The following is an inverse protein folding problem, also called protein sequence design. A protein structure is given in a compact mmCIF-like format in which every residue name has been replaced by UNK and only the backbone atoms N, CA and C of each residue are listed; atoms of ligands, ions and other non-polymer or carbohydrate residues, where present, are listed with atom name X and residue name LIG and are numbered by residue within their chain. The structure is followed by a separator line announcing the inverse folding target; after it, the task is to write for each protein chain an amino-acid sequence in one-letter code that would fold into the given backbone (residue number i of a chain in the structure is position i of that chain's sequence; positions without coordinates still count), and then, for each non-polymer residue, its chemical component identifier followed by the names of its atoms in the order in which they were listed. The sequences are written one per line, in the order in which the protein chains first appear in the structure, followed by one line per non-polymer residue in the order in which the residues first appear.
data_IF_665159147664
#
_entry.id   IF_665159147664
#
_cell.length_a   1.000
_cell.length_b   1.000
_cell.length_c   1.000
_cell.angle_alpha   90.00
_cell.angle_beta   90.00
_cell.angle_gamma   90.00
#
_symmetry.space_group_name_H-M   'P 1'
#
loop_
_entity.id
_entity.type
_entity.pdbx_description
1 polymer ?
#
# COMPACT_ATOMS: atom_id res chain seq x y z
N UNK A 1 -34.87 -13.77 36.52
CA UNK A 1 -34.96 -12.81 35.30
C UNK A 1 -33.85 -12.51 34.82
N UNK A 2 -33.66 -12.25 33.41
CA UNK A 2 -32.39 -12.48 32.34
C UNK A 2 -31.85 -10.77 32.21
N UNK A 3 -30.75 -10.67 32.84
CA UNK A 3 -29.58 -9.37 32.48
C UNK A 3 -28.77 -9.98 31.94
N UNK A 4 -28.72 -10.85 30.76
CA UNK A 4 -27.92 -10.20 30.07
C UNK A 4 -27.74 -9.50 28.74
N UNK A 5 -26.72 -8.23 29.43
CA UNK A 5 -26.62 -7.27 28.33
C UNK A 5 -26.20 -7.70 26.91
N UNK A 6 -27.27 -7.61 25.77
CA UNK A 6 -27.10 -7.92 24.42
C UNK A 6 -25.85 -6.75 24.68
N UNK A 7 -24.49 -6.58 24.43
CA UNK A 7 -23.35 -5.65 23.66
C UNK A 7 -23.69 -5.64 22.66
N UNK A 8 -24.62 -4.82 21.72
CA UNK A 8 -24.04 -4.83 19.81
C UNK A 8 -22.74 -5.11 19.45
N UNK A 9 -22.34 -6.12 19.42
CA UNK A 9 -21.23 -6.43 18.86
C UNK A 9 -21.14 -5.46 17.24
N UNK A 10 -19.75 -4.54 17.19
CA UNK A 10 -19.95 -4.04 16.03
C UNK A 10 -18.83 -4.51 15.32
N UNK A 11 -19.55 -5.49 14.25
CA UNK A 11 -18.91 -6.31 13.05
C UNK A 11 -18.25 -5.33 12.49
N UNK A 12 -16.89 -5.35 11.97
CA UNK A 12 -16.19 -4.78 11.28
C UNK A 12 -15.94 -5.53 10.04
N UNK A 13 -16.42 -5.27 8.92
CA UNK A 13 -16.51 -6.31 7.65
C UNK A 13 -15.08 -6.10 6.80
N UNK A 14 -14.51 -6.92 7.18
CA UNK A 14 -13.30 -7.07 6.20
C UNK A 14 -13.38 -7.85 5.05
N UNK A 15 -13.58 -6.63 4.12
CA UNK A 15 -13.23 -6.75 2.42
C UNK A 15 -12.11 -7.16 1.69
N UNK A 16 -12.00 -8.93 1.94
CA UNK A 16 -10.73 -9.11 0.61
C UNK A 16 -11.38 -9.76 -0.36
N UNK A 17 -10.58 -9.23 -2.02
CA UNK A 17 -11.14 -9.55 -3.10
C UNK A 17 -9.24 -10.41 -3.52
N UNK A 18 -10.22 -11.85 -4.19
CA UNK A 18 -8.54 -12.12 -4.12
C UNK A 18 -8.52 -12.78 -5.56
N UNK A 19 -7.61 -12.51 -6.43
CA UNK A 19 -7.92 -13.24 -8.00
C UNK A 19 -6.50 -14.16 -7.63
N UNK A 20 -6.58 -15.29 -8.12
CA UNK A 20 -5.53 -17.05 -8.09
C UNK A 20 -5.30 -16.87 -9.30
N UNK A 21 -3.61 -17.08 -9.08
CA UNK A 21 -3.05 -17.55 -10.57
C UNK A 21 -3.17 -18.80 -10.31
N UNK A 22 -4.06 -19.57 -11.15
CA UNK A 22 -4.21 -20.94 -11.63
C UNK A 22 -3.71 -20.90 -12.71
N UNK A 23 -2.80 -22.66 -12.32
CA UNK A 23 -2.24 -22.86 -13.20
C UNK A 23 -3.03 -23.51 -14.32
N UNK A 24 -4.15 -24.00 -13.69
CA UNK A 24 -5.22 -24.86 -14.63
C UNK A 24 -6.55 -24.20 -14.22
N UNK A 25 -7.61 -23.97 -15.49
CA UNK A 25 -8.82 -23.88 -15.38
C UNK A 25 -9.41 -23.26 -14.40
N UNK A 26 -9.74 -22.08 -15.62
CA UNK A 26 -10.89 -21.20 -15.91
C UNK A 26 -12.05 -21.04 -14.79
N UNK A 27 -11.84 -20.90 -13.40
CA UNK A 27 -12.66 -20.46 -12.35
C UNK A 27 -12.26 -19.10 -11.93
N UNK A 28 -13.60 -18.31 -11.69
CA UNK A 28 -13.62 -16.98 -11.66
C UNK A 28 -13.13 -16.28 -9.84
N UNK A 29 -12.67 -15.01 -10.70
CA UNK A 29 -12.91 -14.48 -9.09
C UNK A 29 -13.44 -14.86 -8.27
N UNK A 30 -12.34 -15.05 -6.96
CA UNK A 30 -13.22 -15.70 -5.49
C UNK A 30 -12.95 -14.63 -4.26
N UNK A 31 -14.02 -14.43 -4.38
CA UNK A 31 -14.21 -13.05 -3.37
C UNK A 31 -14.16 -13.72 -1.97
N UNK A 32 -12.87 -13.88 -1.38
CA UNK A 32 -12.95 -14.71 0.10
C UNK A 32 -13.35 -13.52 1.16
N UNK A 33 -14.90 -13.22 1.39
CA UNK A 33 -15.28 -12.41 3.06
C UNK A 33 -14.81 -12.93 4.19
N UNK A 34 -13.73 -12.44 4.61
CA UNK A 34 -13.77 -13.26 5.65
C UNK A 34 -14.60 -12.09 7.08
N UNK A 35 -15.61 -12.81 7.40
CA UNK A 35 -16.36 -12.40 8.52
C UNK A 35 -15.40 -12.37 9.84
N UNK A 36 -14.74 -11.24 10.70
CA UNK A 36 -14.60 -11.44 11.72
C UNK A 36 -15.81 -11.31 12.95
N UNK A 37 -15.86 -12.06 13.46
CA UNK A 37 -16.85 -12.53 14.55
C UNK A 37 -16.90 -12.20 16.00
N UNK A 38 -15.48 -11.85 16.36
CA UNK A 38 -14.97 -11.03 17.64
C UNK A 38 -14.47 -9.84 17.73
N UNK A 39 -15.01 -8.96 18.24
CA UNK A 39 -14.60 -7.50 18.58
C UNK A 39 -13.02 -7.45 19.31
N UNK A 40 -12.62 -8.63 19.96
CA UNK A 40 -11.50 -8.63 20.38
C UNK A 40 -10.63 -9.57 19.79
N UNK A 41 -9.49 -8.62 19.17
CA UNK A 41 -8.53 -8.96 18.09
C UNK A 41 -8.69 -9.54 17.12
N UNK A 42 -8.34 -9.37 15.80
CA UNK A 42 -8.61 -9.73 14.74
C UNK A 42 -6.71 -9.61 14.46
N UNK A 43 -5.96 -11.16 14.45
CA UNK A 43 -4.86 -11.71 14.29
C UNK A 43 -4.44 -11.54 13.03
N UNK A 44 -3.64 -10.40 12.44
CA UNK A 44 -2.97 -10.35 11.44
C UNK A 44 -2.00 -11.11 11.10
N UNK A 45 -1.52 -12.00 11.75
CA UNK A 45 -1.07 -12.99 11.09
C UNK A 45 -0.96 -14.25 10.95
N UNK A 46 -2.51 -14.63 11.91
CA UNK A 46 -3.64 -15.64 11.31
C UNK A 46 -4.26 -15.08 9.75
N UNK A 47 -4.51 -13.85 9.74
CA UNK A 47 -4.47 -13.48 8.21
C UNK A 47 -3.41 -13.66 7.27
N UNK A 48 -2.08 -13.20 7.26
CA UNK A 48 -0.94 -13.36 6.31
C UNK A 48 -0.73 -14.90 6.38
N UNK A 49 -0.75 -15.76 7.52
CA UNK A 49 -0.44 -17.18 7.28
C UNK A 49 -1.59 -17.49 6.13
N UNK A 50 -3.43 -16.95 6.34
CA UNK A 50 -4.13 -17.60 5.77
C UNK A 50 -3.87 -17.18 4.37
N UNK A 51 -3.62 -15.96 3.57
CA UNK A 51 -2.77 -15.54 2.95
C UNK A 51 -2.09 -16.29 2.28
N UNK A 52 -0.76 -16.44 2.81
CA UNK A 52 0.39 -17.41 2.63
C UNK A 52 -0.27 -18.62 2.20
N UNK A 53 -1.10 -19.37 2.81
CA UNK A 53 -1.43 -21.04 2.42
C UNK A 53 -2.68 -20.68 0.75
N UNK A 54 -2.87 -19.53 0.67
CA UNK A 54 -3.31 -19.44 -0.39
C UNK A 54 -2.25 -19.58 -1.70
N UNK A 55 -0.84 -19.56 -1.29
CA UNK A 55 -0.23 -19.61 -2.64
C UNK A 55 0.20 -18.21 -3.22
N UNK A 56 0.39 -18.61 -4.55
CA UNK A 56 0.52 -17.17 -5.58
C UNK A 56 -0.53 -16.36 -5.83
N UNK A 57 -0.78 -15.10 -6.25
CA UNK A 57 -1.72 -14.46 -6.39
C UNK A 57 -1.26 -13.28 -7.34
N UNK A 58 -2.58 -13.19 -8.02
CA UNK A 58 -2.77 -12.55 -9.19
C UNK A 58 -3.29 -10.58 -8.84
N UNK A 59 -3.83 -10.67 -7.99
CA UNK A 59 -4.33 -9.64 -7.32
C UNK A 59 -4.80 -9.26 -5.75
N UNK A 60 -4.32 -8.71 -5.19
CA UNK A 60 -4.96 -9.03 -3.48
C UNK A 60 -5.43 -7.43 -3.23
N UNK A 61 -6.82 -7.32 -2.87
CA UNK A 61 -7.36 -5.89 -2.39
C UNK A 61 -7.66 -6.17 -0.35
N UNK A 62 -7.30 -5.13 -0.36
CA UNK A 62 -8.17 -5.23 1.44
C UNK A 62 -8.07 -3.91 1.64
N UNK A 63 -9.68 -3.93 1.84
CA UNK A 63 -9.54 -2.68 2.65
C UNK A 63 -10.74 -2.30 4.11
N UNK A 64 -10.65 -0.83 4.39
CA UNK A 64 -11.33 -0.83 5.66
C UNK A 64 -11.08 -1.52 6.90
N UNK A 65 -9.65 -2.02 7.28
CA UNK A 65 -9.11 -2.01 8.74
C UNK A 65 -8.95 -1.74 9.16
N UNK A 66 -9.07 -1.57 10.18
CA UNK A 66 -8.97 -1.00 11.44
C UNK A 66 -8.56 -1.90 12.64
N UNK A 67 -7.58 -2.42 12.86
CA UNK A 67 -7.13 -3.47 13.62
C UNK A 67 -5.94 -2.78 14.50
N UNK A 68 -5.90 -2.96 15.63
CA UNK A 68 -4.61 -2.89 16.39
C UNK A 68 -3.66 -4.17 16.34
N UNK A 69 -2.72 -3.88 15.93
CA UNK A 69 -2.18 -5.52 16.12
C UNK A 69 -1.62 -5.92 17.27
N UNK A 70 -1.61 -6.67 17.41
CA UNK A 70 -1.24 -6.73 18.42
C UNK A 70 0.48 -7.45 18.17
N UNK A 71 1.48 -7.15 18.49
CA UNK A 71 3.16 -7.41 17.78
C UNK A 71 2.96 -8.79 17.43
N UNK A 72 3.09 -8.97 16.29
CA UNK A 72 2.93 -10.21 15.60
C UNK A 72 4.41 -10.46 15.19
N UNK A 73 4.89 -11.34 14.83
CA UNK A 73 6.28 -11.71 14.38
C UNK A 73 5.78 -11.94 13.16
N UNK A 74 5.30 -11.35 12.23
CA UNK A 74 5.11 -12.14 10.75
C UNK A 74 6.09 -12.69 9.80
N UNK A 75 6.26 -13.56 10.05
CA UNK A 75 7.11 -15.09 9.28
C UNK A 75 6.21 -15.53 8.42
N UNK A 76 5.37 -15.24 8.01
CA UNK A 76 4.37 -15.88 6.91
C UNK A 76 5.22 -15.08 5.01
N UNK A 77 5.75 -15.61 4.50
CA UNK A 77 5.72 -15.16 3.02
C UNK A 77 4.87 -15.51 2.42
N UNK A 78 4.24 -14.49 1.75
CA UNK A 78 3.04 -14.62 0.23
C UNK A 78 3.68 -14.16 -1.09
N UNK A 79 3.24 -14.29 -1.84
CA UNK A 79 3.47 -14.06 -3.57
C UNK A 79 2.24 -13.45 -3.79
N UNK A 80 2.30 -12.11 -4.22
CA UNK A 80 1.45 -11.39 -5.04
C UNK A 80 1.96 -10.31 -6.12
N UNK A 81 1.28 -10.45 -7.10
CA UNK A 81 1.84 -9.37 -7.86
C UNK A 81 1.51 -8.18 -8.34
N UNK A 82 -0.13 -8.00 -7.68
CA UNK A 82 -1.14 -6.62 -8.02
C UNK A 82 -1.54 -6.71 -6.52
N UNK A 83 -0.80 -5.49 -5.46
CA UNK A 83 -1.38 -5.28 -4.38
C UNK A 83 -2.34 -3.92 -3.99
N UNK A 84 -3.51 -3.83 -3.48
CA UNK A 84 -4.37 -2.77 -3.22
C UNK A 84 -4.86 -2.45 -1.39
N UNK A 85 -4.34 -1.28 -0.94
CA UNK A 85 -4.44 -1.24 0.43
C UNK A 85 -5.01 -0.24 0.46
N UNK A 86 -6.50 0.20 1.17
CA UNK A 86 -7.42 1.08 1.26
C UNK A 86 -7.83 1.46 2.79
N UNK A 87 -7.26 2.54 2.94
CA UNK A 87 -8.20 3.06 4.66
C UNK A 87 -7.62 1.74 5.40
N UNK A 88 -6.58 1.70 5.75
CA UNK A 88 -5.80 0.44 6.60
C UNK A 88 -5.19 1.69 7.49
N UNK A 89 -5.24 1.34 8.97
CA UNK A 89 -4.19 1.85 9.86
C UNK A 89 -2.73 1.14 9.62
N UNK A 90 -2.06 2.04 10.14
CA UNK A 90 -0.17 2.43 9.96
C UNK A 90 0.23 1.06 10.24
N UNK A 91 -0.08 -0.15 11.31
CA UNK A 91 0.37 -0.89 12.41
C UNK A 91 -0.19 -1.90 11.16
N UNK A 92 -1.44 -2.26 10.70
CA UNK A 92 -1.68 -2.98 9.73
C UNK A 92 -0.84 -3.62 8.65
N UNK A 93 -0.58 -1.81 7.91
CA UNK A 93 0.14 -2.12 6.68
C UNK A 93 1.08 -1.91 6.46
N UNK A 94 2.55 -1.69 7.85
CA UNK A 94 3.81 -2.15 8.22
C UNK A 94 4.15 -3.65 8.00
N UNK A 95 2.91 -4.25 8.86
CA UNK A 95 3.27 -5.65 9.09
C UNK A 95 2.99 -6.14 8.05
N UNK A 96 1.94 -5.95 7.21
CA UNK A 96 1.16 -6.79 5.89
C UNK A 96 2.73 -6.11 4.64
N UNK A 97 3.42 -5.52 4.82
CA UNK A 97 4.09 -4.66 3.96
C UNK A 97 5.53 -5.08 3.78
N UNK A 98 5.75 -6.06 5.40
CA UNK A 98 6.94 -6.72 5.80
C UNK A 98 7.19 -7.92 4.92
N UNK A 99 5.73 -8.58 5.32
CA UNK A 99 4.82 -9.88 4.77
C UNK A 99 5.70 -10.22 2.88
N UNK A 100 5.23 -8.54 2.65
CA UNK A 100 5.75 -8.81 1.23
C UNK A 100 7.12 -8.93 1.05
N UNK A 101 7.67 -7.97 1.92
CA UNK A 101 9.19 -7.54 0.99
C UNK A 101 9.92 -8.23 0.04
N UNK A 102 9.58 -9.81 0.24
CA UNK A 102 10.38 -10.90 -0.53
C UNK A 102 10.00 -10.61 -2.32
N UNK A 103 8.71 -9.90 -2.66
CA UNK A 103 7.73 -10.28 -3.94
C UNK A 103 7.78 -9.23 -4.61
N UNK A 104 8.62 -8.40 -5.59
CA UNK A 104 8.79 -7.81 -6.48
C UNK A 104 7.40 -7.73 -6.87
N UNK A 105 6.25 -6.29 -6.57
CA UNK A 105 5.10 -6.14 -7.17
C UNK A 105 5.50 -5.24 -8.70
N UNK A 106 4.31 -6.03 -9.08
CA UNK A 106 4.04 -5.15 -10.93
C UNK A 106 3.08 -4.31 -10.28
N UNK A 107 2.56 -4.34 -9.71
CA UNK A 107 1.32 -3.27 -8.80
C UNK A 107 1.32 -2.98 -7.41
N UNK A 108 0.79 -1.93 -6.91
CA UNK A 108 0.90 -1.42 -5.57
C UNK A 108 0.16 -0.10 -5.15
N UNK A 109 -1.26 -0.53 -4.70
CA UNK A 109 -1.65 0.80 -4.44
C UNK A 109 -2.16 1.01 -3.29
N UNK A 110 -1.54 2.62 -2.72
CA UNK A 110 -1.88 2.82 -1.30
C UNK A 110 -2.99 3.75 -1.04
N UNK A 111 -4.20 3.45 -0.51
CA UNK A 111 -5.37 4.61 -0.52
C UNK A 111 -5.75 4.98 0.72
N UNK A 112 -5.87 6.26 1.12
CA UNK A 112 -6.02 6.87 2.63
C UNK A 112 -5.26 6.17 3.51
N UNK A 113 -4.14 6.04 3.20
CA UNK A 113 -3.33 5.89 4.71
C UNK A 113 -2.09 6.74 4.60
N UNK A 114 -1.36 7.12 5.76
CA UNK A 114 -0.66 7.71 6.69
C UNK A 114 0.95 7.11 6.03
N UNK A 115 1.73 7.49 4.93
CA UNK A 115 3.08 7.10 4.22
C UNK A 115 4.47 6.79 5.53
N UNK A 116 4.92 5.42 6.26
CA UNK A 116 6.23 5.23 6.70
C UNK A 116 7.22 4.99 5.99
N UNK A 117 8.65 4.80 6.03
CA UNK A 117 9.64 4.43 5.28
C UNK A 117 9.38 3.57 5.01
N UNK A 118 8.87 2.27 5.97
CA UNK A 118 8.83 0.79 5.67
C UNK A 118 7.90 0.64 4.16
N UNK A 119 6.50 1.54 4.13
CA UNK A 119 5.24 1.18 3.55
C UNK A 119 5.29 1.18 2.50
N UNK A 120 6.31 1.94 1.74
CA UNK A 120 6.56 1.87 0.06
C UNK A 120 7.12 0.56 -0.39
N UNK A 121 6.31 -0.15 -0.77
CA UNK A 121 6.99 -1.56 -1.25
C UNK A 121 7.95 -1.18 -2.46
N UNK A 122 8.37 -2.18 -3.08
CA UNK A 122 9.02 -1.90 -4.41
C UNK A 122 7.95 -2.44 -5.66
N UNK A 123 7.50 -1.70 -6.23
CA UNK A 123 6.67 -2.03 -7.22
C UNK A 123 6.76 -1.34 -8.84
N UNK A 124 6.81 -1.56 -9.49
CA UNK A 124 7.03 -1.62 -10.94
C UNK A 124 6.07 -0.45 -11.49
N UNK A 125 4.62 -0.28 -10.85
CA UNK A 125 3.50 0.71 -11.02
C UNK A 125 3.35 0.87 -9.41
N UNK A 126 3.30 2.08 -9.02
CA UNK A 126 3.02 2.31 -7.77
C UNK A 126 1.95 3.45 -7.67
N UNK A 127 0.46 3.43 -6.91
CA UNK A 127 -0.43 4.19 -7.21
C UNK A 127 -0.54 4.93 -5.50
N UNK A 128 -0.33 5.92 -5.72
CA UNK A 128 -0.52 6.72 -4.28
C UNK A 128 -1.96 7.67 -4.33
N UNK A 129 -2.54 7.47 -3.42
CA UNK A 129 -4.26 8.16 -3.44
C UNK A 129 -5.03 8.58 -1.99
N UNK A 130 -5.45 9.85 -2.03
CA UNK A 130 -5.75 10.41 -0.73
C UNK A 130 -5.08 10.13 0.46
N UNK A 131 -3.26 10.21 0.36
CA UNK A 131 -2.31 10.23 1.65
C UNK A 131 -1.96 11.53 1.90
N UNK A 132 -2.11 11.61 3.25
CA UNK A 132 -1.92 13.11 3.92
C UNK A 132 -0.12 12.99 4.45
N UNK A 133 1.02 14.10 3.73
CA UNK A 133 2.24 13.86 3.63
C UNK A 133 2.38 14.86 4.85
N UNK A 134 2.83 14.43 6.41
CA UNK A 134 2.93 15.41 7.10
C UNK A 134 4.33 15.89 7.31
N UNK A 135 5.86 15.84 6.45
CA UNK A 135 6.98 16.72 6.53
C UNK A 135 7.41 15.97 6.88
N UNK A 136 7.23 14.74 7.37
CA UNK A 136 7.99 13.76 7.82
C UNK A 136 9.12 12.99 6.55
N UNK A 137 10.63 12.86 7.11
CA UNK A 137 11.27 12.47 6.17
C UNK A 137 11.06 10.32 6.03
N UNK A 138 10.11 10.43 6.36
CA UNK A 138 9.79 8.76 6.36
C UNK A 138 9.22 8.70 4.72
N UNK A 139 8.16 10.11 4.14
CA UNK A 139 7.79 9.77 3.46
C UNK A 139 8.73 10.24 1.75
N UNK A 140 9.51 10.90 2.35
CA UNK A 140 11.07 11.38 1.28
C UNK A 140 11.69 10.34 1.38
N UNK A 141 12.05 9.46 2.44
CA UNK A 141 13.03 8.02 2.43
C UNK A 141 12.58 7.34 1.42
N UNK A 142 11.45 6.85 2.06
CA UNK A 142 10.38 5.62 0.91
C UNK A 142 10.18 5.77 -0.80
N UNK A 143 10.18 7.45 -1.25
CA UNK A 143 10.04 8.11 -2.39
C UNK A 143 11.71 7.52 -2.92
N UNK A 144 12.59 7.79 -2.35
CA UNK A 144 13.65 7.84 -3.02
C UNK A 144 14.28 6.24 -3.06
N UNK A 145 13.17 5.18 -2.48
CA UNK A 145 13.72 3.96 -2.74
C UNK A 145 12.70 3.14 -3.99
N UNK A 146 11.67 4.13 -4.81
CA UNK A 146 10.78 3.56 -5.23
C UNK A 146 11.65 3.91 -6.80
N UNK A 147 11.88 2.54 -7.54
CA UNK A 147 12.64 1.97 -8.51
C UNK A 147 11.65 1.64 -9.46
N UNK A 148 9.90 1.70 -9.61
CA UNK A 148 9.26 1.28 -10.54
C UNK A 148 9.45 2.53 -11.68
N UNK A 149 9.07 2.25 -12.89
CA UNK A 149 8.75 2.78 -14.29
C UNK A 149 7.69 3.54 -13.77
N UNK A 150 6.40 3.60 -13.23
CA UNK A 150 5.19 4.53 -13.17
C UNK A 150 5.23 5.28 -12.18
N UNK A 151 4.57 6.19 -10.98
CA UNK A 151 4.13 6.63 -9.87
C UNK A 151 3.20 7.44 -10.13
N UNK A 152 2.01 7.16 -9.90
CA UNK A 152 0.53 8.23 -9.56
C UNK A 152 0.63 8.21 -8.03
N UNK A 153 0.72 9.35 -8.06
CA UNK A 153 0.08 10.65 -6.96
C UNK A 153 -1.02 11.24 -7.21
N UNK A 154 -1.70 11.47 -6.06
CA UNK A 154 -3.11 11.44 -6.41
C UNK A 154 -3.84 11.88 -5.29
N UNK A 155 -4.39 12.95 -5.39
CA UNK A 155 -5.16 13.67 -3.87
C UNK A 155 -3.82 13.63 -2.52
N UNK A 156 -2.93 13.86 -2.51
CA UNK A 156 -1.61 14.39 -1.25
C UNK A 156 -1.52 15.03 -0.62
N UNK A 157 -2.47 15.58 -0.29
CA UNK A 157 -1.96 16.61 0.75
C UNK A 157 -0.77 16.15 1.57
N UNK A 158 -0.18 18.25 1.89
CA UNK A 158 1.36 17.57 2.07
C UNK A 158 2.50 17.47 0.82
N UNK A 159 2.04 17.00 -0.40
CA UNK A 159 3.27 16.67 -1.13
C UNK A 159 3.61 18.22 -1.74
N UNK A 160 4.72 18.44 -1.57
CA UNK A 160 5.24 19.72 -2.08
C UNK A 160 6.99 19.43 -2.83
N UNK A 161 7.26 20.60 -3.03
CA UNK A 161 8.70 20.66 -4.29
C UNK A 161 9.77 20.24 -3.75
N UNK A 162 10.05 20.51 -2.24
CA UNK A 162 11.06 19.15 -2.21
C UNK A 162 10.72 17.28 -2.90
N UNK A 163 10.04 16.92 -2.43
CA UNK A 163 9.48 15.45 -2.74
C UNK A 163 9.63 15.59 -4.32
N UNK A 164 9.14 16.75 -5.03
CA UNK A 164 9.27 16.37 -6.47
C UNK A 164 11.01 16.76 -6.99
N UNK A 165 12.06 17.47 -6.18
CA UNK A 165 13.27 17.18 -6.01
C UNK A 165 13.73 15.78 -5.97
N UNK A 166 13.68 15.45 -4.86
CA UNK A 166 13.41 13.78 -4.83
C UNK A 166 13.43 13.00 -6.14
N UNK A 167 11.97 13.31 -6.45
CA UNK A 167 11.88 12.41 -7.72
C UNK A 167 12.77 12.62 -8.91
N UNK A 168 13.01 14.13 -9.50
CA UNK A 168 14.01 14.27 -10.29
C UNK A 168 15.43 13.62 -10.04
N UNK A 169 15.88 13.33 -8.88
CA UNK A 169 16.98 13.18 -8.28
C UNK A 169 17.60 11.46 -8.35
N UNK A 170 16.30 11.05 -7.57
CA UNK A 170 16.92 9.33 -6.73
C UNK A 170 15.97 8.25 -7.61
N UNK A 171 14.91 9.04 -8.36
CA UNK A 171 13.68 7.81 -9.29
C UNK A 171 14.20 7.65 -10.61
N UNK A 172 15.88 7.51 -10.79
CA UNK A 172 16.31 7.28 -11.90
C UNK A 172 15.29 6.43 -13.64
N UNK A 173 14.82 5.25 -12.68
CA UNK A 173 13.91 4.11 -13.44
C UNK A 173 12.93 4.74 -13.53
N UNK A 174 12.22 5.80 -12.79
CA UNK A 174 10.53 6.07 -13.12
C UNK A 174 10.70 7.06 -14.63
N UNK A 175 9.63 6.81 -15.57
CA UNK A 175 9.82 6.96 -16.63
C UNK A 175 8.19 8.13 -16.85
N UNK A 176 7.08 7.36 -15.86
CA UNK A 176 5.88 8.07 -16.27
C UNK A 176 5.77 8.68 -14.41
N UNK A 177 5.78 9.98 -14.03
CA UNK A 177 5.20 10.54 -12.46
C UNK A 177 3.98 10.90 -13.14
N UNK A 178 2.90 10.30 -12.85
CA UNK A 178 1.64 11.16 -13.01
C UNK A 178 1.47 11.87 -11.47
N UNK A 179 1.00 13.32 -11.48
CA UNK A 179 0.65 13.94 -10.26
C UNK A 179 -1.07 14.87 -10.32
N UNK A 180 -1.70 14.52 -10.01
CA UNK A 180 -3.17 14.42 -9.70
C UNK A 180 -3.48 15.46 -8.39
N UNK A 181 -4.16 16.46 -8.81
CA UNK A 181 -4.45 17.25 -7.60
C UNK A 181 -3.98 17.38 -5.66
N UNK A 182 -2.63 17.68 -6.17
CA UNK A 182 -1.67 17.79 -5.38
C UNK A 182 -1.56 19.19 -5.16
N UNK A 183 -1.90 19.38 -4.39
CA UNK A 183 -2.47 21.53 -3.86
C UNK A 183 -0.96 22.24 -3.29
N UNK A 184 -0.13 21.39 -3.10
CA UNK A 184 1.29 21.90 -2.40
C UNK A 184 2.69 22.19 -2.63
N UNK A 185 2.87 21.79 -4.56
CA UNK A 185 4.18 22.16 -5.14
C UNK A 185 3.54 23.61 -6.20
N UNK A 186 4.51 23.80 -6.26
CA UNK A 186 4.51 25.19 -7.24
C UNK A 186 4.95 24.64 -8.37
N UNK A 187 5.22 25.47 -10.02
CA UNK A 187 5.56 25.16 -10.81
C UNK A 187 7.07 25.65 -10.88
N UNK A 188 7.61 25.91 -10.42
CA UNK A 188 9.22 25.76 -9.56
C UNK A 188 9.66 24.75 -9.66
N UNK A 189 8.83 23.88 -8.64
CA UNK A 189 9.42 22.29 -8.01
C UNK A 189 9.12 21.43 -9.59
N UNK A 190 8.26 21.81 -10.27
CA UNK A 190 8.09 21.29 -11.54
C UNK A 190 8.95 21.12 -12.33
N UNK A 191 9.98 22.19 -12.42
CA UNK A 191 10.67 22.84 -13.37
C UNK A 191 12.61 22.06 -12.96
N UNK A 192 12.15 22.34 -11.60
CA UNK A 192 13.73 21.54 -11.40
C UNK A 192 13.25 19.74 -10.79
N UNK A 193 12.36 19.22 -10.75
CA UNK A 193 12.47 17.64 -11.31
C UNK A 193 12.39 17.54 -12.82
N UNK A 194 11.91 18.51 -13.63
CA UNK A 194 11.85 18.12 -14.65
C UNK A 194 13.66 18.46 -15.03
N UNK A 195 13.98 19.21 -14.95
CA UNK A 195 15.54 19.69 -15.03
C UNK A 195 16.49 18.61 -14.53
N UNK A 196 16.74 18.24 -13.65
CA UNK A 196 17.31 16.60 -12.65
C UNK A 196 16.73 15.26 -13.61
N UNK A 197 15.58 15.20 -14.03
CA UNK A 197 15.69 14.10 -14.90
C UNK A 197 16.36 15.02 -16.41
N UNK A 198 16.42 15.35 -16.82
CA UNK A 198 16.78 15.32 -18.26
C UNK A 198 18.22 15.59 -18.06
N UNK A 199 18.82 15.51 -16.72
CA UNK A 199 20.76 15.16 -16.66
C UNK A 199 20.59 13.60 -17.06
N UNK A 200 19.55 13.22 -16.26
CA UNK A 200 19.92 11.87 -16.30
C UNK A 200 19.78 10.88 -17.51
N UNK A 201 18.27 11.27 -18.38
CA UNK A 201 18.65 10.58 -19.49
C UNK A 201 19.42 11.30 -20.98
N UNK A 202 20.24 12.46 -20.27
CA UNK A 202 21.05 12.91 -21.51
C UNK A 202 22.89 12.01 -20.84
N UNK A 203 22.70 11.05 -20.07
CA UNK A 203 24.13 10.10 -19.83
C UNK A 203 23.47 8.70 -20.70
#
# INVERSE_FOLDING_TARGET
MPNGSNIPAHYRLLNILLDLKTERSGHSDSELNFRCEDEDAFNLDALAGSIANVGSMRHLTISDVDISCAEGNFNHEFRVDNLSLHYQNEEFRQGFLTATSGSPLCYCHLDGAYITYESVPMAHYLRLENIYVNGDAAFSRALKRHFGNRSDIIDCEGFADDHLQIIGTHCELLQRPYLIDCPNFAVKGLKVMVTERLKLVST
#
